data_IF_405141904682
#
_entry.id   IF_405141904682
#
_cell.length_a   1.000
_cell.length_b   1.000
_cell.length_c   1.000
_cell.angle_alpha   90.00
_cell.angle_beta   90.00
_cell.angle_gamma   90.00
#
_symmetry.space_group_name_H-M   'P 1'
#
loop_
_entity.id
_entity.type
_entity.pdbx_description
1 polymer ?
#
# COMPACT_ATOMS: atom_id res chain seq x y z
N UNK A 1 -26.69 -0.01 12.06
CA UNK A 1 -25.71 -0.43 13.21
C UNK A 1 -25.82 1.03 13.47
N UNK A 2 -26.37 1.37 14.78
CA UNK A 2 -26.91 2.63 15.80
C UNK A 2 -25.25 2.83 16.36
N UNK A 3 -24.56 3.36 16.02
CA UNK A 3 -23.10 3.54 16.16
C UNK A 3 -23.51 5.16 16.66
N UNK A 4 -22.75 5.26 17.70
CA UNK A 4 -22.84 6.73 18.13
C UNK A 4 -22.13 7.48 17.41
N UNK A 5 -21.94 8.91 17.33
CA UNK A 5 -21.24 9.66 16.41
C UNK A 5 -19.57 9.44 17.18
N UNK A 6 -19.28 9.28 18.80
CA UNK A 6 -17.92 9.13 19.51
C UNK A 6 -17.37 7.70 18.71
N UNK A 7 -18.41 7.08 18.50
CA UNK A 7 -17.92 5.61 18.42
C UNK A 7 -17.70 5.52 16.43
N UNK A 8 -17.85 6.29 15.88
CA UNK A 8 -17.46 6.93 14.44
C UNK A 8 -16.41 7.22 14.63
N UNK A 9 -16.12 8.06 15.58
CA UNK A 9 -14.58 9.01 15.31
C UNK A 9 -13.83 7.92 15.72
N UNK A 10 -14.35 7.19 16.90
CA UNK A 10 -12.77 6.27 17.41
C UNK A 10 -12.64 5.31 16.21
N UNK A 11 -13.61 4.68 15.61
CA UNK A 11 -13.25 3.54 14.33
C UNK A 11 -12.41 4.79 13.46
N UNK A 12 -12.43 5.90 13.11
CA UNK A 12 -11.50 6.85 12.41
C UNK A 12 -9.77 6.44 13.03
N UNK A 13 -10.04 7.20 14.22
CA UNK A 13 -8.67 6.69 15.32
C UNK A 13 -8.09 5.35 14.83
N UNK A 14 -9.08 4.30 15.35
CA UNK A 14 -8.08 3.05 15.07
C UNK A 14 -7.55 3.21 13.83
N UNK A 15 -8.17 3.21 12.46
CA UNK A 15 -7.85 3.15 10.77
C UNK A 15 -6.45 3.85 11.16
N UNK A 16 -6.34 5.03 11.69
CA UNK A 16 -5.35 5.93 11.54
C UNK A 16 -4.07 5.70 12.32
N UNK A 17 -5.07 4.80 13.71
CA UNK A 17 -3.65 4.01 14.82
C UNK A 17 -3.46 3.03 13.34
N UNK A 18 -3.91 1.83 12.76
CA UNK A 18 -3.36 1.22 12.01
C UNK A 18 -1.98 1.84 10.62
N UNK A 19 -2.74 2.99 10.34
CA UNK A 19 -1.65 3.53 9.39
C UNK A 19 -0.46 3.79 10.18
N UNK A 20 0.18 3.99 11.30
CA UNK A 20 1.17 4.50 12.61
C UNK A 20 2.23 3.50 12.02
N UNK A 21 1.62 2.17 12.50
CA UNK A 21 1.97 0.62 12.26
C UNK A 21 2.93 0.68 10.36
N UNK A 22 2.32 1.46 10.01
CA UNK A 22 3.13 1.67 8.59
C UNK A 22 4.63 2.01 8.66
N UNK A 23 5.40 2.47 9.66
CA UNK A 23 6.63 3.08 9.73
C UNK A 23 7.34 1.37 9.36
N UNK A 24 6.75 0.09 10.13
CA UNK A 24 7.32 -1.33 9.68
C UNK A 24 7.24 -1.44 8.28
N UNK A 25 6.68 -1.02 7.40
CA UNK A 25 6.62 -0.91 6.36
C UNK A 25 7.72 -0.36 5.69
N UNK A 26 8.11 1.13 5.97
CA UNK A 26 9.24 1.76 5.81
C UNK A 26 10.84 0.83 5.70
N UNK A 27 10.76 0.67 7.22
CA UNK A 27 11.66 -0.62 7.68
C UNK A 27 11.94 -1.56 6.87
N UNK A 28 10.59 -2.02 6.66
CA UNK A 28 11.36 -3.31 6.04
C UNK A 28 11.11 -2.95 4.33
N UNK A 29 11.03 -1.93 3.99
CA UNK A 29 11.14 -2.00 2.49
C UNK A 29 12.62 -1.93 2.04
N UNK A 30 13.71 -1.71 2.96
CA UNK A 30 15.37 -1.60 2.58
C UNK A 30 16.18 -3.17 2.95
N UNK A 31 14.72 -4.22 3.30
CA UNK A 31 15.41 -5.14 3.31
C UNK A 31 14.77 -6.60 3.11
N UNK A 32 13.30 -6.19 2.48
CA UNK A 32 12.62 -7.50 1.64
C UNK A 32 12.40 -6.75 0.57
N UNK A 33 11.72 -7.84 -0.63
CA UNK A 33 11.87 -7.50 -2.05
C UNK A 33 9.75 -6.74 -2.21
N UNK A 34 10.27 -6.14 -3.26
CA UNK A 34 8.99 -5.43 -3.31
C UNK A 34 7.39 -6.06 -3.16
N UNK A 35 7.57 -7.17 -3.98
CA UNK A 35 6.78 -8.19 -4.05
C UNK A 35 6.37 -8.64 -2.58
N UNK A 36 7.19 -8.58 -2.00
CA UNK A 36 6.46 -9.35 -0.34
C UNK A 36 6.34 -7.65 0.53
N UNK A 37 6.60 -6.83 0.29
CA UNK A 37 5.72 -5.50 0.92
C UNK A 37 4.03 -5.47 -0.04
N UNK A 38 4.33 -5.37 -1.47
CA UNK A 38 2.61 -5.98 -1.86
C UNK A 38 1.75 -7.14 -1.53
N UNK A 39 2.51 -8.40 -1.28
CA UNK A 39 1.61 -9.07 -0.65
C UNK A 39 1.08 -9.10 0.40
N UNK A 40 2.30 -8.87 1.61
CA UNK A 40 1.64 -8.60 2.99
C UNK A 40 0.66 -7.45 2.70
N UNK A 41 0.51 -6.08 2.12
CA UNK A 41 -0.84 -5.29 2.06
C UNK A 41 -1.52 -5.75 1.28
N UNK A 42 -1.65 -6.18 0.46
CA UNK A 42 -2.78 -7.32 -0.21
C UNK A 42 -3.26 -8.43 0.57
N UNK A 43 -2.76 -8.80 1.58
CA UNK A 43 -3.62 -9.58 2.28
C UNK A 43 -4.31 -9.01 3.71
N UNK A 44 -3.45 -8.01 4.78
CA UNK A 44 -3.82 -7.57 5.22
C UNK A 44 -5.20 -6.73 4.42
N UNK A 45 -5.13 -6.49 3.62
CA UNK A 45 -6.42 -5.42 3.19
C UNK A 45 -7.61 -6.30 2.63
N UNK A 46 -7.49 -7.63 1.89
CA UNK A 46 -8.46 -8.20 1.93
C UNK A 46 -8.78 -8.81 3.15
N UNK A 47 -7.92 -9.19 4.38
CA UNK A 47 -8.52 -9.27 5.68
C UNK A 47 -9.27 -8.34 6.02
N UNK A 48 -8.71 -6.96 6.03
CA UNK A 48 -9.33 -5.93 6.79
C UNK A 48 -10.68 -5.87 5.93
N UNK A 49 -10.33 -5.24 5.15
CA UNK A 49 -11.64 -5.06 3.95
C UNK A 49 -13.31 -6.14 3.83
N UNK A 50 -12.10 -7.31 3.60
CA UNK A 50 -12.92 -8.52 3.55
C UNK A 50 -14.06 -8.75 4.61
N UNK A 51 -13.50 -9.11 5.85
CA UNK A 51 -13.60 -9.13 6.87
C UNK A 51 -14.78 -8.01 7.05
N UNK A 52 -14.77 -7.23 7.24
CA UNK A 52 -16.50 -5.98 6.86
C UNK A 52 -17.01 -6.22 6.58
N UNK A 53 -16.56 -6.60 4.90
CA UNK A 53 -17.55 -7.01 3.93
C UNK A 53 -18.86 -8.07 4.27
N UNK A 54 -17.61 -9.49 4.89
CA UNK A 54 -18.66 -10.77 5.71
C UNK A 54 -19.73 -9.72 6.69
N UNK A 55 -19.12 -9.03 7.72
CA UNK A 55 -20.46 -7.99 8.55
C UNK A 55 -21.41 -8.14 7.99
N UNK A 56 -21.13 -6.74 7.13
CA UNK A 56 -21.71 -5.71 6.43
C UNK A 56 -23.03 -6.56 5.32
N UNK A 57 -22.35 -7.46 4.53
CA UNK A 57 -23.26 -8.09 4.00
C UNK A 57 -24.24 -9.05 4.72
N UNK A 58 -23.98 -9.43 6.40
CA UNK A 58 -24.89 -10.12 6.84
C UNK A 58 -24.51 -12.11 6.84
N UNK A 59 -23.67 -11.72 5.80
CA UNK A 59 -22.53 -13.31 5.89
C UNK A 59 -22.33 -13.87 7.53
N UNK A 60 -21.59 -13.02 7.98
CA UNK A 60 -21.33 -13.47 9.27
C UNK A 60 -22.26 -12.90 10.81
N UNK A 61 -22.36 -12.69 11.68
CA UNK A 61 -23.06 -12.44 12.68
C UNK A 61 -22.28 -11.20 13.34
N UNK A 62 -23.18 -9.75 13.81
CA UNK A 62 -22.38 -9.06 14.06
C UNK A 62 -21.40 -8.71 14.89
N UNK A 63 -19.85 -8.41 14.90
CA UNK A 63 -18.60 -8.68 15.62
C UNK A 63 -18.68 -7.41 16.49
N UNK A 64 -18.02 -7.97 17.31
CA UNK A 64 -18.02 -7.10 18.82
C UNK A 64 -17.35 -5.33 18.26
N UNK A 65 -17.42 -4.52 18.78
CA UNK A 65 -16.69 -3.46 18.37
C UNK A 65 -15.42 -3.18 18.21
N UNK A 66 -14.32 -3.88 18.83
CA UNK A 66 -12.87 -3.74 19.12
C UNK A 66 -12.70 -4.67 17.96
N UNK A 67 -13.29 -5.76 17.41
CA UNK A 67 -13.16 -6.55 16.54
C UNK A 67 -13.08 -5.84 14.82
N UNK A 68 -14.30 -5.03 14.94
CA UNK A 68 -13.90 -4.24 14.24
C UNK A 68 -12.79 -2.82 13.75
N UNK A 69 -12.64 -2.47 14.90
CA UNK A 69 -11.36 -1.56 15.36
C UNK A 69 -10.08 -2.26 14.89
N UNK A 70 -9.75 -3.47 15.40
CA UNK A 70 -9.09 -4.73 14.55
C UNK A 70 -8.53 -4.72 13.22
N UNK A 71 -10.16 -4.78 12.32
CA UNK A 71 -10.03 -4.73 10.85
C UNK A 71 -9.88 -3.48 10.35
N UNK A 72 -10.27 -2.61 11.09
CA UNK A 72 -10.21 -1.07 10.17
C UNK A 72 -9.14 -1.00 10.74
N UNK A 73 -7.80 -1.26 11.65
CA UNK A 73 -6.36 -1.11 11.80
C UNK A 73 -5.83 -1.85 10.87
N UNK A 74 -6.42 -2.89 10.39
CA UNK A 74 -5.46 -3.96 9.49
C UNK A 74 -5.75 -3.30 8.04
N UNK A 75 -6.80 -2.66 7.87
CA UNK A 75 -7.40 -2.27 6.56
C UNK A 75 -6.40 -0.54 6.00
N UNK A 76 -6.08 -0.20 7.51
CA UNK A 76 -5.24 1.03 7.38
C UNK A 76 -3.93 0.68 7.24
N UNK A 77 -3.73 -0.42 7.93
CA UNK A 77 -1.57 -1.03 7.78
C UNK A 77 -1.88 -1.39 6.13
N UNK A 78 -2.42 -1.96 5.87
CA UNK A 78 -2.41 -2.43 4.14
C UNK A 78 -2.25 -1.44 3.39
N UNK A 79 -2.67 0.57 3.74
CA UNK A 79 -2.21 1.06 2.82
C UNK A 79 -0.98 1.54 2.41
N UNK A 80 -0.39 1.21 3.74
CA UNK A 80 1.19 1.78 4.44
C UNK A 80 1.84 1.07 3.21
N UNK A 81 1.55 -0.49 3.29
CA UNK A 81 2.51 -1.69 2.91
C UNK A 81 2.33 -1.13 1.43
N UNK A 82 1.35 -1.15 0.65
CA UNK A 82 1.01 -0.76 -0.64
C UNK A 82 1.86 0.56 -0.93
N UNK A 83 1.71 1.92 -0.35
CA UNK A 83 2.03 3.26 -0.52
C UNK A 83 3.47 2.48 -0.26
N UNK A 84 4.10 2.49 0.78
CA UNK A 84 5.59 2.17 0.78
C UNK A 84 6.17 1.44 -0.58
N UNK A 85 5.67 0.66 -1.43
CA UNK A 85 5.82 -0.56 -2.10
C UNK A 85 6.23 0.21 -3.41
N UNK A 86 5.16 1.20 -4.07
CA UNK A 86 4.74 1.86 -4.91
C UNK A 86 5.58 3.19 -4.86
N UNK A 87 6.40 3.61 -3.63
CA UNK A 87 7.02 4.74 -3.34
C UNK A 87 8.37 4.13 -3.78
N UNK A 88 8.81 3.15 -3.27
CA UNK A 88 10.16 2.84 -3.21
C UNK A 88 10.72 2.15 -4.68
N UNK A 89 9.95 1.28 -5.17
CA UNK A 89 9.82 1.05 -6.94
C UNK A 89 9.99 2.51 -7.52
N UNK A 90 9.27 3.39 -7.21
CA UNK A 90 9.48 4.74 -8.03
C UNK A 90 10.91 5.43 -7.93
N UNK A 91 11.43 5.59 -6.27
CA UNK A 91 12.46 6.27 -6.15
C UNK A 91 13.77 5.61 -6.68
N UNK A 92 14.20 3.55 -7.42
CA UNK A 92 14.83 3.14 -7.72
C UNK A 92 14.89 3.43 -8.55
N UNK A 93 13.58 3.14 -9.47
CA UNK A 93 13.97 3.58 -11.02
C UNK A 93 14.39 4.45 -11.45
N UNK A 94 13.66 5.98 -10.79
CA UNK A 94 14.58 7.21 -11.12
C UNK A 94 15.53 7.84 -10.14
N UNK A 95 16.23 7.31 -9.93
CA UNK A 95 17.43 7.83 -8.43
C UNK A 95 17.52 9.05 -8.80
N UNK A 96 17.85 9.92 -10.26
CA UNK A 96 17.91 11.28 -9.94
C UNK A 96 16.75 12.37 -10.27
N UNK A 97 15.95 11.67 -9.80
CA UNK A 97 14.95 12.46 -9.74
C UNK A 97 13.92 12.45 -8.98
N UNK A 98 14.28 12.23 -7.58
CA UNK A 98 13.44 11.01 -6.59
C UNK A 98 12.66 12.25 -5.79
N UNK A 99 12.83 13.39 -5.93
CA UNK A 99 12.54 14.94 -5.18
C UNK A 99 10.78 15.02 -6.15
N UNK A 100 10.95 14.77 -7.12
CA UNK A 100 9.49 15.39 -8.34
C UNK A 100 8.65 14.09 -8.29
N UNK A 101 9.51 12.86 -8.29
CA UNK A 101 8.54 11.74 -8.22
C UNK A 101 8.07 11.65 -7.13
N UNK A 102 8.72 11.38 -6.21
CA UNK A 102 7.22 11.66 -5.12
C UNK A 102 6.40 12.82 -4.81
N UNK A 103 6.81 14.14 -5.03
CA UNK A 103 5.65 15.19 -5.40
C UNK A 103 4.66 14.27 -6.41
N UNK A 104 5.20 14.49 -7.43
CA UNK A 104 3.78 13.51 -8.19
C UNK A 104 3.43 12.45 -7.90
N UNK A 105 3.48 11.57 -6.78
CA UNK A 105 2.81 10.40 -6.50
C UNK A 105 2.13 10.83 -5.61
N UNK A 106 2.66 11.71 -4.74
CA UNK A 106 1.38 12.40 -3.82
C UNK A 106 0.33 13.23 -3.95
N UNK A 107 0.64 14.28 -5.19
CA UNK A 107 -0.38 14.77 -5.98
C UNK A 107 -1.45 13.41 -6.59
N UNK A 108 -0.75 12.50 -7.01
CA UNK A 108 -1.65 11.26 -7.67
C UNK A 108 -2.74 10.63 -6.62
N UNK A 109 -1.92 10.78 -5.82
CA UNK A 109 -2.70 9.87 -4.14
C UNK A 109 -3.64 11.10 -4.07
N UNK A 110 -3.71 12.46 -3.85
CA UNK A 110 -4.61 13.17 -3.53
C UNK A 110 -5.65 13.15 -4.75
N UNK A 111 -5.13 13.52 -5.36
CA UNK A 111 -6.46 13.31 -7.23
C UNK A 111 -7.39 12.42 -7.20
N UNK A 112 -6.46 11.09 -6.90
CA UNK A 112 -7.00 10.06 -7.37
C UNK A 112 -8.25 9.64 -6.06
N UNK A 113 -7.66 9.96 -5.31
CA UNK A 113 -8.85 9.97 -3.86
C UNK A 113 -9.87 11.24 -4.04
N UNK A 114 -9.56 12.10 -4.44
CA UNK A 114 -10.98 13.07 -4.80
C UNK A 114 -12.01 12.56 -5.56
N UNK A 115 -11.24 11.95 -7.15
CA UNK A 115 -12.29 11.69 -8.07
C UNK A 115 -12.46 10.07 -7.56
N UNK A 116 -11.96 9.50 -6.70
CA UNK A 116 -12.78 7.64 -6.03
C UNK A 116 -14.32 8.25 -5.14
N UNK A 117 -13.64 9.33 -4.03
CA UNK A 117 -14.87 10.14 -3.28
C UNK A 117 -16.01 9.87 -3.79
N UNK A 118 -15.86 11.10 -5.11
CA UNK A 118 -16.99 11.58 -5.85
C UNK A 118 -17.81 9.95 -5.99
N UNK A 119 -16.68 9.41 -7.27
CA UNK A 119 -17.42 7.97 -7.94
C UNK A 119 -17.93 7.30 -6.97
N UNK A 120 -17.36 7.12 -5.71
CA UNK A 120 -18.14 5.85 -4.65
C UNK A 120 -19.11 6.73 -4.27
N UNK A 121 -19.46 7.96 -3.90
CA UNK A 121 -20.44 8.64 -3.46
C UNK A 121 -21.16 8.49 -4.30
N UNK A 122 -21.52 8.32 -5.68
CA UNK A 122 -22.74 7.89 -6.43
C UNK A 122 -22.95 6.59 -6.57
N UNK A 123 -21.96 5.78 -6.97
CA UNK A 123 -22.34 4.44 -7.25
C UNK A 123 -22.80 3.56 -5.53
N UNK A 124 -21.61 3.78 -4.79
CA UNK A 124 -22.38 2.94 -3.68
C UNK A 124 -22.93 3.88 -2.26
N UNK A 125 -23.69 4.44 -2.50
CA UNK A 125 -24.55 5.62 -1.48
C UNK A 125 -25.66 4.51 -1.16
N UNK A 126 -26.11 3.43 -1.54
CA UNK A 126 -27.20 2.67 -1.15
C UNK A 126 -26.60 0.90 -0.68
N UNK A 127 -25.42 0.89 -1.46
CA UNK A 127 -24.64 -0.70 -0.62
C UNK A 127 -23.55 -0.57 -0.35
N UNK A 128 -23.39 -0.44 1.14
CA UNK A 128 -21.84 -0.28 1.52
C UNK A 128 -21.27 -1.50 1.55
N UNK A 129 -21.49 -2.75 1.55
CA UNK A 129 -21.22 -3.84 1.36
C UNK A 129 -20.67 -3.97 0.02
N UNK A 130 -20.93 -3.44 -1.49
CA UNK A 130 -20.48 -3.63 -2.56
C UNK A 130 -19.36 -2.47 -2.34
N UNK A 131 -19.08 -1.50 -1.88
CA UNK A 131 -18.20 -0.87 -1.63
C UNK A 131 -16.94 -1.29 -0.90
N UNK A 132 -16.94 -2.03 0.25
CA UNK A 132 -16.19 -3.05 0.85
C UNK A 132 -15.36 -3.80 0.07
N UNK A 133 -16.46 -4.78 -0.59
CA UNK A 133 -15.50 -5.71 -1.42
C UNK A 133 -14.91 -5.46 -2.30
N UNK A 134 -15.72 -4.23 -2.71
CA UNK A 134 -14.21 -3.48 -4.39
C UNK A 134 -12.99 -2.91 -3.51
N UNK A 135 -12.88 -2.12 -2.20
CA UNK A 135 -11.61 -1.72 -1.68
C UNK A 135 -10.97 -2.91 -1.21
N UNK A 136 -11.84 -3.96 -1.01
CA UNK A 136 -10.79 -5.67 -0.64
C UNK A 136 -10.16 -5.73 -1.85
N UNK A 137 -11.17 -6.54 -2.83
CA UNK A 137 -10.69 -6.98 -3.78
C UNK A 137 -10.06 -6.11 -5.24
N UNK A 138 -10.26 -5.01 -5.64
CA UNK A 138 -9.60 -4.34 -6.33
C UNK A 138 -8.17 -4.33 -5.80
N UNK A 139 -7.62 -3.02 -4.86
CA UNK A 139 -6.25 -2.97 -4.94
C UNK A 139 -5.70 -4.31 -4.60
N UNK A 140 -6.17 -5.94 -4.40
CA UNK A 140 -5.35 -6.66 -4.31
C UNK A 140 -5.24 -7.55 -5.64
N UNK A 141 -5.93 -7.48 -6.34
CA UNK A 141 -5.91 -7.57 -7.95
C UNK A 141 -4.89 -6.82 -8.61
N UNK A 142 -4.86 -5.40 -8.24
CA UNK A 142 -3.73 -4.35 -8.87
C UNK A 142 -2.62 -5.19 -7.86
N UNK A 143 -2.35 -5.35 -7.06
CA UNK A 143 -0.87 -5.96 -6.24
C UNK A 143 -1.11 -6.92 -6.73
N UNK A 144 -2.12 -8.18 -7.41
CA UNK A 144 -1.65 -9.27 -7.35
C UNK A 144 -0.80 -8.77 -9.33
N UNK A 145 -1.33 -8.10 -10.07
CA UNK A 145 -0.39 -7.76 -11.02
C UNK A 145 0.73 -7.31 -10.75
N UNK A 146 0.47 -6.15 -9.80
CA UNK A 146 1.73 -5.08 -9.84
C UNK A 146 2.71 -6.50 -9.67
N UNK A 147 2.69 -7.23 -8.43
CA UNK A 147 3.95 -8.50 -8.01
C UNK A 147 4.20 -9.48 -9.16
N UNK A 148 3.40 -10.08 -10.26
CA UNK A 148 3.85 -10.77 -11.51
C UNK A 148 4.67 -9.65 -11.68
N UNK A 149 4.35 -8.48 -12.68
CA UNK A 149 5.05 -7.54 -13.39
C UNK A 149 6.80 -7.04 -13.01
N UNK A 150 6.07 -6.84 -11.34
CA UNK A 150 7.21 -6.12 -10.64
C UNK A 150 8.48 -7.47 -10.56
N UNK A 151 7.75 -8.80 -10.90
CA UNK A 151 8.75 -9.70 -10.19
C UNK A 151 9.74 -10.34 -11.64
N UNK A 152 9.95 -9.77 -12.87
CA UNK A 152 10.46 -10.09 -13.78
C UNK A 152 12.18 -9.18 -13.86
N UNK A 153 12.46 -8.47 -12.82
CA UNK A 153 13.59 -7.62 -12.74
C UNK A 153 14.28 -7.91 -12.03
N UNK A 154 14.85 -9.33 -11.91
CA UNK A 154 16.16 -9.88 -11.34
C UNK A 154 17.06 -9.13 -11.92
N UNK A 155 17.31 -7.86 -12.86
CA UNK A 155 18.45 -7.30 -13.58
C UNK A 155 19.23 -6.43 -12.55
N UNK A 156 19.10 -6.02 -11.17
CA UNK A 156 19.84 -5.01 -10.30
C UNK A 156 20.09 -5.97 -9.69
N UNK A 157 20.45 -7.13 -9.53
CA UNK A 157 21.62 -8.14 -8.94
C UNK A 157 23.05 -7.82 -10.28
N UNK A 158 22.93 -7.81 -11.84
CA UNK A 158 23.92 -7.61 -12.66
C UNK A 158 24.80 -6.42 -12.43
N UNK A 159 24.00 -4.90 -12.08
CA UNK A 159 25.22 -3.88 -11.94
C UNK A 159 25.79 -3.73 -10.49
N UNK A 160 26.22 -4.79 -9.85
CA UNK A 160 26.76 -5.10 -8.62
C UNK A 160 28.29 -5.63 -9.30
N UNK A 161 28.21 -6.30 -10.41
CA UNK A 161 29.72 -6.48 -11.21
C UNK A 161 29.93 -5.42 -12.24
N UNK A 162 29.09 -4.43 -12.87
CA UNK A 162 29.36 -3.61 -13.71
C UNK A 162 30.55 -1.64 -12.69
N UNK A 163 29.48 -2.02 -11.52
CA UNK A 163 30.11 -1.28 -10.52
C UNK A 163 30.97 -1.34 -9.85
N UNK A 164 31.62 -2.56 -10.00
CA UNK A 164 33.14 -3.30 -9.50
C UNK A 164 34.12 -3.21 -11.08
N UNK A 165 33.48 -3.37 -12.39
CA UNK A 165 34.46 -2.75 -13.59
C UNK A 165 34.26 -1.79 -13.74
N UNK A 166 34.14 -1.02 -13.28
CA UNK A 166 34.28 0.42 -13.56
C UNK A 166 35.31 1.10 -12.29
N UNK A 167 35.31 0.54 -11.32
CA UNK A 167 35.91 0.91 -10.36
C UNK A 167 37.97 0.22 -10.63
N UNK A 168 37.93 -1.05 -11.11
CA UNK A 168 38.89 -1.27 -11.73
C UNK A 168 39.62 -1.29 -12.82
N UNK A 169 39.01 0.23 -13.64
CA UNK A 169 39.24 0.75 -14.57
C UNK A 169 39.11 2.15 -14.60
N UNK A 170 39.67 2.87 -13.72
CA UNK A 170 40.02 3.82 -13.31
C UNK A 170 41.84 3.96 -14.01
N UNK A 171 42.09 4.62 -15.23
CA UNK A 171 43.71 4.78 -15.46
C UNK A 171 44.15 5.97 -14.54
N UNK A 172 45.06 4.97 -13.89
CA UNK A 172 46.34 5.41 -12.92
C UNK A 172 46.84 6.73 -13.59
N UNK A 173 45.82 7.94 -12.86
CA UNK A 173 46.40 9.49 -13.42
C UNK A 173 47.76 9.96 -12.26
N UNK A 174 49.14 9.18 -12.47
CA UNK A 174 50.23 9.06 -11.69
C UNK A 174 51.27 8.96 -12.49
N UNK A 175 52.66 9.30 -12.99
CA UNK A 175 53.91 9.31 -13.28
C UNK A 175 54.18 9.59 -14.96
N UNK A 176 53.90 10.91 -15.49
CA UNK A 176 55.26 11.37 -16.35
C UNK A 176 54.60 12.66 -16.68
#
# INVERSE_FOLDING_TARGET
>A
MGLTQLQLNDLSVAKDIGKAFGLLAGLASDRVPIWLLLAVGSLEGLLGYGAQWMVVSGAVAPLPYWQICVFLCLGGNSTTWMNTAVLVTCIRNFRWSRGPISGLLKGYVGLSTAIFTDTCSVLFANDPASFLVMLAVVPAAVCALAMVFLREGTAAADEEDDGRCFAHTAPSRRDR
#
